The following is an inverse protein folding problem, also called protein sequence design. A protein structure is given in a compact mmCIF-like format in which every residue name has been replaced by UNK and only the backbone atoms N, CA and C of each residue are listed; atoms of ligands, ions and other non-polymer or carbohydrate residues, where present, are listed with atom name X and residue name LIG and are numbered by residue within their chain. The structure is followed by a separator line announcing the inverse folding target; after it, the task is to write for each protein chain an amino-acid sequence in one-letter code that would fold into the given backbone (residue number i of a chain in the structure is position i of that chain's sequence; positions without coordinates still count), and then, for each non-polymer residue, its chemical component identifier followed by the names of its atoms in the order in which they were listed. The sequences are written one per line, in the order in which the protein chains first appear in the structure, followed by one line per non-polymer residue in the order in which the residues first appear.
data_IF_141649833455
#
_entry.id   IF_141649833455
#
_cell.length_a   1.000
_cell.length_b   1.000
_cell.length_c   1.000
_cell.angle_alpha   90.00
_cell.angle_beta   90.00
_cell.angle_gamma   90.00
#
_symmetry.space_group_name_H-M   'P 1'
#
loop_
_entity.id
_entity.type
_entity.pdbx_description
1 polymer ?
#
# COMPACT_ATOMS: atom_id res chain seq x y z
N UNK A 1 -14.58 -2.59 -27.44
CA UNK A 1 -13.71 -3.48 -27.09
C UNK A 1 -12.50 -3.30 -25.75
N UNK A 2 -11.74 -2.00 -25.61
CA UNK A 2 -11.59 -1.59 -24.23
C UNK A 2 -12.06 -2.57 -23.25
N UNK A 3 -13.18 -2.36 -22.98
CA UNK A 3 -14.28 -3.10 -21.87
C UNK A 3 -13.88 -4.71 -21.75
N UNK A 4 -14.11 -5.50 -22.98
CA UNK A 4 -13.99 -7.09 -23.16
C UNK A 4 -12.44 -7.26 -22.51
N UNK A 5 -11.37 -6.62 -22.45
CA UNK A 5 -9.86 -6.80 -22.03
C UNK A 5 -9.89 -6.29 -20.76
N UNK A 6 -10.20 -5.23 -20.75
CA UNK A 6 -10.68 -4.82 -19.17
C UNK A 6 -11.23 -6.25 -18.39
N UNK A 7 -12.52 -6.38 -18.89
CA UNK A 7 -13.26 -7.68 -18.38
C UNK A 7 -12.14 -8.80 -18.23
N UNK A 8 -11.78 -9.53 -19.11
CA UNK A 8 -11.37 -10.67 -19.38
C UNK A 8 -9.81 -10.74 -18.43
N UNK A 9 -9.09 -9.62 -18.17
CA UNK A 9 -8.23 -9.09 -17.22
C UNK A 9 -8.11 -8.87 -15.90
N UNK A 10 -9.95 -8.53 -15.79
CA UNK A 10 -10.14 -8.68 -14.03
C UNK A 10 -10.41 -10.33 -14.14
N UNK A 11 -10.91 -11.26 -14.70
CA UNK A 11 -11.47 -12.54 -14.33
C UNK A 11 -10.18 -13.45 -13.28
N UNK A 12 -10.40 -14.07 -12.28
CA UNK A 12 -9.62 -14.75 -11.35
C UNK A 12 -8.77 -15.68 -12.54
N UNK A 13 -7.69 -16.12 -12.22
CA UNK A 13 -6.49 -16.79 -13.23
C UNK A 13 -7.60 -18.59 -12.88
N UNK A 14 -7.98 -18.93 -12.32
CA UNK A 14 -8.70 -20.12 -12.45
C UNK A 14 -10.44 -20.24 -13.32
N UNK A 15 -10.77 -18.70 -13.23
CA UNK A 15 -12.32 -18.79 -14.26
C UNK A 15 -11.85 -18.84 -15.76
N UNK A 16 -10.23 -17.18 -15.74
CA UNK A 16 -9.71 -17.60 -17.22
C UNK A 16 -9.28 -18.73 -17.83
N UNK A 17 -8.52 -19.94 -17.40
CA UNK A 17 -8.70 -20.97 -17.32
C UNK A 17 -9.88 -21.88 -18.05
N UNK A 18 -10.80 -21.54 -17.24
CA UNK A 18 -12.14 -22.17 -17.55
C UNK A 18 -12.84 -21.45 -18.98
N UNK A 19 -12.91 -20.52 -19.30
CA UNK A 19 -13.47 -19.76 -20.02
C UNK A 19 -12.49 -19.73 -21.41
N UNK A 20 -11.29 -19.86 -21.18
CA UNK A 20 -10.04 -19.45 -22.39
C UNK A 20 -10.58 -20.84 -23.31
N UNK A 21 -10.70 -22.01 -23.26
CA UNK A 21 -10.97 -22.96 -23.81
C UNK A 21 -12.24 -23.03 -25.07
N UNK A 22 -12.95 -21.60 -24.93
CA UNK A 22 -14.61 -21.57 -25.60
C UNK A 22 -14.14 -20.45 -26.21
N UNK A 23 -12.76 -19.38 -26.55
CA UNK A 23 -12.29 -18.69 -27.15
C UNK A 23 -11.57 -18.90 -28.47
N UNK A 24 -11.66 -18.48 -29.57
CA UNK A 24 -10.59 -18.57 -30.78
C UNK A 24 -9.18 -17.96 -30.34
N UNK A 25 -8.36 -18.36 -30.77
CA UNK A 25 -7.25 -17.93 -30.93
C UNK A 25 -7.23 -15.99 -31.40
N UNK A 26 -7.76 -16.19 -31.82
CA UNK A 26 -8.30 -14.39 -32.64
C UNK A 26 -9.12 -13.97 -31.72
N UNK A 27 -10.04 -14.60 -30.98
CA UNK A 27 -10.88 -13.77 -29.98
C UNK A 27 -9.81 -13.69 -28.40
N UNK A 28 -8.91 -14.18 -28.06
CA UNK A 28 -7.86 -13.90 -27.26
C UNK A 28 -6.77 -13.40 -27.34
N UNK A 29 -6.29 -12.99 -28.61
CA UNK A 29 -5.40 -11.71 -29.21
C UNK A 29 -6.08 -10.66 -29.16
N UNK A 30 -7.46 -10.36 -29.26
CA UNK A 30 -8.64 -9.13 -29.42
C UNK A 30 -8.66 -8.32 -28.17
N UNK A 31 -9.09 -9.79 -27.36
CA UNK A 31 -9.32 -9.19 -25.57
C UNK A 31 -8.13 -8.56 -25.26
N UNK A 32 -6.95 -9.16 -25.28
CA UNK A 32 -5.54 -8.59 -25.39
C UNK A 32 -5.10 -7.34 -26.15
N UNK A 33 -5.53 -7.47 -26.85
CA UNK A 33 -5.41 -6.18 -27.58
C UNK A 33 -6.22 -4.71 -27.28
N UNK A 34 -7.56 -5.25 -26.87
CA UNK A 34 -8.59 -4.32 -26.16
C UNK A 34 -8.07 -4.21 -24.77
N UNK A 35 -7.12 -5.07 -23.95
CA UNK A 35 -6.74 -3.81 -22.87
C UNK A 35 -5.57 -3.29 -23.16
N UNK A 36 -4.39 -3.71 -23.92
CA UNK A 36 -3.25 -2.66 -24.22
C UNK A 36 -3.83 -1.58 -24.86
N UNK A 37 -5.03 -1.21 -25.40
CA UNK A 37 -5.59 -0.41 -25.55
C UNK A 37 -6.40 0.63 -24.59
N UNK A 38 -6.78 -0.26 -23.88
CA UNK A 38 -7.41 0.37 -22.69
C UNK A 38 -6.40 1.14 -21.55
N UNK A 39 -4.96 0.29 -21.24
CA UNK A 39 -3.63 0.79 -20.46
C UNK A 39 -3.49 2.28 -21.36
N UNK A 40 -3.51 2.26 -22.79
CA UNK A 40 -2.65 3.40 -23.23
C UNK A 40 -4.34 4.97 -23.12
N UNK A 41 -5.30 5.14 -22.41
CA UNK A 41 -6.52 5.99 -22.50
C UNK A 41 -5.90 6.99 -21.18
N UNK A 42 -7.00 7.41 -21.53
CA UNK A 42 -6.22 8.84 -20.03
C UNK A 42 -6.76 8.04 -18.92
N UNK A 43 -6.46 8.93 -17.54
CA UNK A 43 -7.26 8.69 -16.66
C UNK A 43 -8.61 9.12 -16.58
N UNK A 44 -8.91 9.70 -17.40
CA UNK A 44 -11.07 10.01 -17.09
C UNK A 44 -11.54 8.94 -17.97
N UNK A 45 -10.88 8.62 -19.26
CA UNK A 45 -11.42 7.63 -20.20
C UNK A 45 -11.02 6.32 -19.90
N UNK A 46 -10.14 5.39 -18.94
CA UNK A 46 -10.07 4.68 -17.83
C UNK A 46 -11.49 4.61 -16.88
N UNK A 47 -11.65 5.71 -16.37
CA UNK A 47 -12.48 5.69 -15.30
C UNK A 47 -13.88 5.47 -15.87
N UNK A 48 -14.24 6.05 -17.06
CA UNK A 48 -15.86 5.64 -17.85
C UNK A 48 -15.90 4.05 -17.87
N UNK A 49 -14.94 3.29 -18.63
CA UNK A 49 -14.52 2.17 -19.20
C UNK A 49 -14.81 1.00 -17.68
N UNK A 50 -14.46 1.72 -16.52
CA UNK A 50 -14.24 1.06 -14.97
C UNK A 50 -15.56 1.01 -15.06
N UNK A 51 -16.23 2.32 -14.69
CA UNK A 51 -17.35 2.35 -14.05
C UNK A 51 -18.15 1.76 -15.32
N UNK A 52 -18.37 1.38 -16.34
CA UNK A 52 -19.12 0.64 -16.97
C UNK A 52 -19.10 -1.11 -16.82
N UNK A 53 -17.63 -1.05 -16.27
CA UNK A 53 -17.90 -2.73 -15.90
C UNK A 53 -18.34 -2.92 -14.86
N UNK A 54 -18.04 -1.82 -13.71
CA UNK A 54 -18.75 -1.94 -12.24
C UNK A 54 -20.18 -2.11 -12.80
N UNK A 55 -20.69 -1.47 -13.51
CA UNK A 55 -22.45 -1.71 -13.84
C UNK A 55 -22.45 -3.28 -14.16
N UNK A 56 -22.04 -3.95 -14.40
CA UNK A 56 -22.47 -5.49 -15.07
C UNK A 56 -21.41 -6.53 -14.33
N UNK A 57 -21.01 -6.08 -13.25
CA UNK A 57 -19.81 -7.36 -12.92
C UNK A 57 -20.76 -7.24 -11.45
N UNK A 58 -21.54 -6.75 -11.03
CA UNK A 58 -22.19 -6.76 -9.62
C UNK A 58 -21.16 -7.25 -8.57
N UNK A 59 -20.38 -6.69 -8.53
CA UNK A 59 -18.95 -7.41 -7.63
C UNK A 59 -19.69 -6.93 -6.30
N UNK A 60 -19.65 -7.60 -5.41
CA UNK A 60 -20.40 -7.41 -3.51
C UNK A 60 -19.00 -7.28 -3.16
N UNK A 61 -19.17 -6.15 -2.21
CA UNK A 61 -17.98 -6.23 -1.41
C UNK A 61 -17.90 -7.03 -0.24
N UNK A 62 -17.13 -7.55 0.20
CA UNK A 62 -16.59 -8.54 1.04
C UNK A 62 -16.72 -8.56 2.60
N UNK A 63 -17.62 -8.96 3.23
CA UNK A 63 -17.19 -8.91 4.89
C UNK A 63 -15.41 -9.30 5.40
N UNK A 64 -14.35 -9.91 4.52
CA UNK A 64 -13.22 -10.56 5.44
C UNK A 64 -12.01 -9.44 5.35
N UNK A 65 -12.56 -8.10 4.73
CA UNK A 65 -11.55 -7.09 5.70
C UNK A 65 -12.22 -6.38 7.05
N UNK A 66 -13.19 -6.26 7.35
CA UNK A 66 -13.55 -6.28 8.89
C UNK A 66 -13.46 -7.81 9.68
N UNK A 67 -13.49 -8.68 9.07
CA UNK A 67 -13.23 -9.92 10.09
C UNK A 67 -11.43 -9.79 10.65
N UNK A 68 -11.03 -9.51 9.49
CA UNK A 68 -9.35 -9.30 9.64
C UNK A 68 -9.03 -8.30 10.38
N UNK A 69 -9.44 -6.41 10.42
CA UNK A 69 -9.29 -6.04 11.25
C UNK A 69 -9.93 -6.11 12.64
N UNK A 70 -11.01 -7.00 13.04
CA UNK A 70 -11.41 -7.20 14.23
C UNK A 70 -10.58 -7.98 14.95
N UNK A 71 -9.76 -9.18 14.16
CA UNK A 71 -9.15 -10.13 14.43
C UNK A 71 -7.79 -9.38 15.13
N UNK A 72 -6.80 -8.29 14.16
CA UNK A 72 -6.21 -7.73 14.15
C UNK A 72 -6.16 -6.83 15.89
N UNK A 73 -7.86 -6.69 15.61
CA UNK A 73 -7.25 -5.32 16.96
C UNK A 73 -7.47 -6.45 18.11
N UNK A 74 -7.80 -7.65 18.50
CA UNK A 74 -8.01 -8.35 19.50
C UNK A 74 -6.70 -8.98 19.74
N UNK A 75 -6.10 -9.16 18.72
CA UNK A 75 -4.61 -9.05 18.90
C UNK A 75 -3.49 -8.16 19.27
N UNK A 76 -3.82 -7.03 18.99
CA UNK A 76 -3.35 -6.06 19.30
C UNK A 76 -3.04 -5.22 20.53
N UNK A 77 -4.46 -5.85 21.26
CA UNK A 77 -4.91 -5.78 22.59
C UNK A 77 -4.50 -6.68 23.53
N UNK A 78 -4.22 -8.18 22.88
CA UNK A 78 -3.62 -8.85 23.76
C UNK A 78 -2.16 -8.68 24.03
N UNK A 79 -1.68 -8.50 22.56
CA UNK A 79 0.09 -8.01 23.02
C UNK A 79 0.12 -7.18 23.80
N UNK A 80 -0.80 -5.99 24.22
CA UNK A 80 -0.59 -4.67 25.08
C UNK A 80 -0.70 -4.89 26.19
N UNK A 81 -1.74 -5.73 26.56
CA UNK A 81 -1.54 -6.41 27.55
C UNK A 81 -0.88 -7.53 28.46
N UNK A 82 0.05 -8.05 27.27
CA UNK A 82 1.05 -8.56 27.43
C UNK A 82 2.09 -7.89 27.78
N UNK A 83 2.01 -7.12 27.38
CA UNK A 83 3.38 -6.29 27.58
C UNK A 83 3.20 -5.25 28.47
N UNK A 84 2.26 -4.95 28.88
CA UNK A 84 1.94 -4.49 30.42
C UNK A 84 2.66 -4.93 31.81
N UNK A 85 2.50 -6.46 31.60
CA UNK A 85 2.32 -7.04 32.13
C UNK A 85 3.80 -8.14 32.36
N UNK A 86 4.27 -7.62 31.27
CA UNK A 86 5.98 -8.40 31.33
C UNK A 86 6.59 -7.29 31.05
N UNK A 87 6.49 -6.14 31.14
CA UNK A 87 7.24 -4.72 30.81
C UNK A 87 6.29 -3.93 31.70
N UNK A 88 6.72 -3.94 33.02
CA UNK A 88 5.63 -2.85 33.55
C UNK A 88 6.58 -1.50 33.99
N UNK A 89 7.74 -1.52 33.89
CA UNK A 89 8.87 -0.77 33.96
C UNK A 89 8.73 0.81 32.31
N UNK A 90 8.30 0.52 31.21
CA UNK A 90 8.41 1.14 30.38
C UNK A 90 7.44 2.11 30.18
N UNK A 91 8.14 3.39 29.87
CA UNK A 91 6.82 4.63 29.43
C UNK A 91 5.86 4.42 29.00
N UNK A 92 4.89 5.08 29.22
CA UNK A 92 3.59 4.89 28.36
C UNK A 92 3.75 5.39 27.00
N UNK A 93 4.51 7.22 27.22
CA UNK A 93 5.01 6.77 25.56
C UNK A 93 5.52 6.23 24.70
N UNK A 94 6.62 5.14 25.27
CA UNK A 94 7.25 4.08 24.58
C UNK A 94 6.75 3.14 24.08
N UNK A 95 5.37 2.91 25.21
CA UNK A 95 4.40 1.93 24.89
C UNK A 95 3.36 2.56 23.52
N UNK A 96 3.22 3.60 23.63
CA UNK A 96 2.07 4.57 22.41
C UNK A 96 2.80 4.32 20.84
N UNK A 97 4.15 4.36 21.55
CA UNK A 97 4.89 4.50 20.15
C UNK A 97 5.04 3.02 19.39
N UNK A 98 5.46 1.95 20.21
CA UNK A 98 5.66 0.58 20.04
C UNK A 98 4.32 0.01 19.09
N UNK A 99 3.07 0.47 20.24
CA UNK A 99 1.54 0.29 19.42
C UNK A 99 1.02 0.75 17.97
N UNK A 100 1.07 2.26 17.89
CA UNK A 100 1.12 2.96 17.21
C UNK A 100 0.28 2.18 15.75
N UNK A 101 1.99 1.96 15.22
CA UNK A 101 2.17 0.68 13.94
C UNK A 101 0.97 -0.25 14.10
N UNK A 102 1.04 -0.99 15.13
CA UNK A 102 0.09 -2.61 15.24
C UNK A 102 -1.29 -1.59 15.30
N UNK A 103 -1.35 -0.95 15.77
CA UNK A 103 -3.21 -0.50 15.51
C UNK A 103 -3.53 0.21 14.42
N UNK A 104 -2.67 0.97 13.37
CA UNK A 104 -3.02 1.59 12.39
C UNK A 104 -3.08 0.08 11.00
N UNK A 105 -2.23 -0.94 11.29
CA UNK A 105 -2.17 -2.25 10.79
C UNK A 105 -3.40 -3.36 10.90
N UNK A 106 -4.05 -2.94 12.06
CA UNK A 106 -5.20 -3.87 12.51
C UNK A 106 -6.42 -3.04 11.84
N UNK A 107 -6.33 -1.92 11.92
CA UNK A 107 -7.45 -0.76 11.14
C UNK A 107 -7.16 -0.81 9.47
N UNK A 108 -6.11 -1.20 9.05
CA UNK A 108 -5.73 -0.84 7.37
C UNK A 108 -6.41 -2.09 6.44
N UNK A 109 -7.16 -3.18 7.00
CA UNK A 109 -7.82 -4.17 6.08
C UNK A 109 -9.47 -2.79 5.91
N UNK A 110 -9.81 -1.94 6.57
CA UNK A 110 -10.81 -1.69 6.89
C UNK A 110 -11.06 -0.37 5.35
N UNK A 111 -9.81 0.15 5.48
CA UNK A 111 -9.67 1.25 3.93
C UNK A 111 -10.33 0.65 2.45
N UNK A 112 -10.43 -0.66 2.46
CA UNK A 112 -10.64 -1.12 0.98
C UNK A 112 -11.88 -0.90 1.02
N UNK A 113 -12.67 -1.14 1.77
CA UNK A 113 -13.89 -0.04 1.54
C UNK A 113 -14.53 1.10 1.57
N UNK A 114 -13.02 2.11 1.18
CA UNK A 114 -13.00 3.37 0.65
C UNK A 114 -13.36 3.02 -0.63
N UNK A 115 -12.65 1.79 -1.74
CA UNK A 115 -12.57 1.89 -2.57
C UNK A 115 -13.57 0.78 -3.45
N UNK A 116 -13.96 1.13 -4.46
CA UNK A 116 -15.14 0.10 -5.30
C UNK A 116 -14.12 -0.68 -5.36
N UNK A 117 -15.40 -2.37 -5.35
CA UNK A 117 -14.71 -3.67 -5.70
C UNK A 117 -13.54 -4.17 -6.60
N UNK A 118 -14.07 -3.44 -7.61
CA UNK A 118 -13.73 -3.71 -9.16
C UNK A 118 -12.40 -3.04 -9.28
N UNK A 119 -11.88 -1.54 -8.21
CA UNK A 119 -10.84 -1.04 -8.38
C UNK A 119 -9.94 -1.73 -7.22
N UNK A 120 -10.16 -2.51 -6.38
CA UNK A 120 -9.47 -3.13 -5.69
C UNK A 120 -8.43 -4.41 -6.65
N UNK A 121 -9.38 -5.02 -7.37
CA UNK A 121 -8.97 -5.90 -8.51
C UNK A 121 -7.91 -5.30 -9.25
N UNK A 122 -8.21 -3.73 -9.99
CA UNK A 122 -7.30 -3.01 -10.96
C UNK A 122 -5.79 -2.92 -10.05
N UNK A 123 -5.93 -2.23 -8.48
CA UNK A 123 -4.86 -2.00 -8.04
C UNK A 123 -3.90 -2.62 -7.09
N UNK A 124 -4.30 -3.97 -6.83
CA UNK A 124 -3.73 -5.15 -6.22
C UNK A 124 -3.09 -6.39 -7.05
N UNK A 125 -3.42 -6.10 -8.37
CA UNK A 125 -3.09 -7.14 -9.61
C UNK A 125 -1.93 -7.39 -9.46
N UNK A 126 -0.87 -7.88 -9.35
CA UNK A 126 1.04 -8.05 -9.48
C UNK A 126 0.94 -7.68 -11.50
N UNK A 127 1.13 -6.60 -11.85
CA UNK A 127 1.59 -6.14 -13.34
C UNK A 127 2.76 -5.35 -13.38
N UNK A 128 3.85 -6.01 -14.08
CA UNK A 128 4.68 -5.19 -13.85
C UNK A 128 5.18 -4.92 -15.00
N UNK A 129 5.59 -4.32 -16.38
CA UNK A 129 6.80 -4.78 -17.21
C UNK A 129 8.07 -4.35 -16.77
N UNK A 130 8.97 -4.61 -17.83
CA UNK A 130 10.47 -4.11 -17.20
C UNK A 130 10.90 -2.96 -16.46
N UNK A 131 10.55 -2.19 -17.66
CA UNK A 131 10.75 -0.97 -17.28
C UNK A 131 10.08 -0.42 -15.65
N UNK A 132 8.83 -1.00 -15.11
CA UNK A 132 8.46 -0.61 -14.01
C UNK A 132 8.74 -1.21 -12.70
N UNK A 133 9.43 -2.50 -13.53
CA UNK A 133 10.47 -3.43 -12.09
C UNK A 133 11.54 -2.75 -11.66
N UNK A 134 12.84 -2.36 -13.16
CA UNK A 134 13.16 -1.31 -12.93
C UNK A 134 13.36 -0.01 -12.06
N UNK A 135 12.12 0.94 -12.24
CA UNK A 135 11.93 1.90 -11.19
C UNK A 135 11.79 1.71 -10.03
N UNK A 136 11.09 0.82 -9.83
CA UNK A 136 10.40 -0.27 -8.80
C UNK A 136 11.66 -0.40 -7.72
N UNK A 137 12.67 -0.81 -8.28
CA UNK A 137 14.03 -1.54 -7.63
C UNK A 137 14.83 -0.22 -7.42
N UNK A 138 15.05 0.72 -7.94
CA UNK A 138 15.83 1.71 -7.71
C UNK A 138 14.75 3.15 -6.88
N UNK A 139 13.53 3.40 -6.80
CA UNK A 139 12.34 3.64 -5.73
C UNK A 139 12.72 3.04 -4.20
N UNK A 140 12.68 1.58 -4.18
CA UNK A 140 12.30 0.94 -3.08
C UNK A 140 14.41 0.93 -2.34
N UNK A 141 14.91 1.04 -3.23
CA UNK A 141 16.27 1.48 -2.39
C UNK A 141 16.74 2.33 -1.84
N UNK A 142 15.98 3.60 -2.82
CA UNK A 142 16.26 5.14 -2.24
C UNK A 142 15.21 5.13 -0.69
N UNK A 143 14.24 4.55 -0.56
CA UNK A 143 13.14 5.02 -0.07
C UNK A 143 14.04 3.77 1.50
N UNK A 144 14.36 2.40 1.18
CA UNK A 144 14.88 2.30 2.28
C UNK A 144 16.33 3.00 2.83
N UNK A 145 17.02 3.60 1.89
CA UNK A 145 18.16 4.83 2.32
C UNK A 145 17.70 5.65 3.10
N UNK A 146 16.72 6.38 2.55
CA UNK A 146 15.90 7.39 3.25
C UNK A 146 15.31 6.98 4.72
N UNK A 147 14.69 5.97 5.12
CA UNK A 147 14.32 5.66 5.92
C UNK A 147 15.23 5.42 7.10
N UNK A 148 16.42 4.71 6.53
CA UNK A 148 17.61 4.21 7.09
C UNK A 148 18.00 6.22 7.99
N UNK A 149 17.97 7.24 7.08
CA UNK A 149 18.45 8.18 7.68
C UNK A 149 17.58 9.10 8.37
N UNK A 150 16.25 8.56 8.17
CA UNK A 150 15.29 9.48 9.53
C UNK A 150 15.59 8.43 10.47
N UNK A 151 15.85 6.93 10.62
CA UNK A 151 16.49 6.43 11.73
C UNK A 151 17.51 6.78 12.70
N UNK A 152 18.44 7.72 11.39
CA UNK A 152 19.53 8.27 12.31
C UNK A 152 19.14 9.67 12.85
N UNK A 153 18.58 10.76 12.36
CA UNK A 153 17.96 11.58 12.62
C UNK A 153 17.11 12.12 13.75
N UNK A 154 16.07 10.76 13.93
CA UNK A 154 15.44 10.46 15.47
C UNK A 154 16.08 9.80 16.44
N UNK A 155 17.11 9.61 16.31
CA UNK A 155 18.20 9.44 17.89
C UNK A 155 18.54 10.87 18.48
N UNK A 156 17.08 11.43 19.38
CA UNK A 156 18.25 11.67 20.62
C UNK A 156 18.95 10.57 21.15
N UNK A 157 19.87 11.26 21.87
CA UNK A 157 21.09 10.02 22.95
C UNK A 157 19.94 9.41 23.67
N UNK A 158 19.81 8.24 23.71
CA UNK A 158 19.69 7.12 24.44
C UNK A 158 19.75 5.92 24.26
N UNK A 159 20.70 5.22 24.40
CA UNK A 159 20.68 3.73 24.57
C UNK A 159 20.75 2.63 23.51
N UNK A 160 21.69 2.43 22.55
CA UNK A 160 22.24 0.99 22.32
C UNK A 160 21.65 -0.02 22.97
N UNK A 161 20.43 -0.49 23.33
CA UNK A 161 19.76 -1.43 23.98
C UNK A 161 19.29 -1.97 23.11
N UNK A 162 19.58 -3.15 22.05
CA UNK A 162 18.72 -4.04 20.89
C UNK A 162 17.62 -3.78 21.60
N UNK A 163 16.19 -3.78 20.78
CA UNK A 163 15.06 -4.38 21.06
C UNK A 163 15.05 -5.75 21.45
N UNK A 164 14.22 -6.13 22.51
CA UNK A 164 13.73 -7.25 23.22
C UNK A 164 12.67 -7.61 22.04
N UNK A 165 12.84 -8.91 21.88
CA UNK A 165 12.30 -9.96 21.30
C UNK A 165 10.92 -9.79 21.03
N UNK A 166 10.64 -9.55 21.99
CA UNK A 166 9.11 -9.09 22.04
C UNK A 166 8.60 -7.34 21.67
N UNK A 167 9.32 -6.56 22.05
CA UNK A 167 8.57 -5.12 21.33
C UNK A 167 9.19 -5.50 19.60
N UNK A 168 10.45 -6.26 19.44
CA UNK A 168 11.02 -6.54 18.52
C UNK A 168 9.51 -6.69 17.48
N UNK A 169 9.09 -8.21 18.26
CA UNK A 169 7.98 -8.81 17.27
C UNK A 169 6.45 -7.87 16.47
N UNK A 170 6.41 -7.34 18.32
CA UNK A 170 5.27 -5.68 17.97
C UNK A 170 5.33 -5.23 16.50
N UNK A 171 6.77 -4.21 16.51
CA UNK A 171 7.04 -3.23 15.66
C UNK A 171 7.19 -3.77 14.13
N UNK A 172 7.27 -5.04 14.09
CA UNK A 172 8.07 -5.66 13.16
C UNK A 172 6.55 -6.05 12.56
N UNK A 173 5.35 -6.67 13.28
CA UNK A 173 3.76 -6.53 12.94
C UNK A 173 3.32 -5.52 12.38
N UNK A 174 3.66 -4.55 12.76
CA UNK A 174 3.18 -3.50 12.90
C UNK A 174 3.67 -2.83 11.78
N UNK A 175 4.99 -2.53 11.30
CA UNK A 175 5.84 -1.99 9.88
C UNK A 175 5.43 -2.55 8.85
N UNK A 176 5.06 -4.28 8.77
CA UNK A 176 4.12 -4.41 7.47
C UNK A 176 3.12 -4.83 7.24
N UNK A 177 2.56 -4.01 7.92
CA UNK A 177 0.97 -3.98 7.71
C UNK A 177 0.50 -2.72 7.86
N UNK A 178 0.82 -1.60 8.84
CA UNK A 178 0.67 0.00 8.60
C UNK A 178 -0.19 0.56 7.05
N UNK A 179 1.46 -0.34 6.30
CA UNK A 179 1.57 0.08 4.75
C UNK A 179 0.16 0.03 3.97
N UNK A 180 -0.69 -0.85 4.54
CA UNK A 180 -1.63 -0.99 3.19
C UNK A 180 -2.50 -0.02 3.63
N UNK A 181 -2.92 1.00 4.98
CA UNK A 181 -4.18 1.68 4.99
C UNK A 181 -2.94 3.32 4.16
N UNK A 182 -1.89 3.47 4.58
CA UNK A 182 -0.87 4.41 4.39
C UNK A 182 -1.25 4.52 2.60
N UNK A 183 -0.78 3.31 2.27
CA UNK A 183 -0.87 3.08 0.20
C UNK A 183 -2.12 3.38 0.05
N UNK A 184 -3.20 2.98 0.75
CA UNK A 184 -4.89 3.21 0.17
C UNK A 184 -5.14 4.79 0.71
N UNK A 185 -4.89 5.55 1.38
CA UNK A 185 -5.26 7.24 1.83
C UNK A 185 -4.05 7.95 1.24
N UNK A 186 -2.74 7.22 1.17
CA UNK A 186 -1.65 8.73 -0.15
C UNK A 186 -1.84 8.55 -1.31
N UNK A 187 -1.83 6.62 -1.79
CA UNK A 187 -1.46 6.77 -3.09
C UNK A 187 -2.74 6.48 -3.90
N UNK A 188 -4.09 5.95 -3.11
CA UNK A 188 -5.17 6.48 -4.21
C UNK A 188 -6.45 7.13 -3.85
N UNK A 189 -6.57 7.27 -2.48
CA UNK A 189 -7.66 7.99 -2.03
C UNK A 189 -7.42 9.64 -1.71
N UNK A 190 -6.30 10.37 -1.27
CA UNK A 190 -6.09 11.56 -1.65
C UNK A 190 -5.87 11.97 -2.66
N UNK A 191 -4.90 11.81 -3.71
CA UNK A 191 -4.95 11.46 -5.06
C UNK A 191 -5.99 11.72 -5.96
N UNK A 192 -7.19 11.04 -5.73
CA UNK A 192 -8.30 10.42 -6.56
C UNK A 192 -9.26 11.58 -6.01
N UNK A 193 -9.18 12.73 -5.34
CA UNK A 193 -9.91 13.46 -4.60
C UNK A 193 -9.95 14.84 -5.86
N UNK A 194 -8.64 14.86 -6.32
CA UNK A 194 -8.45 15.80 -7.47
C UNK A 194 -8.78 15.46 -9.12
N UNK A 195 -8.88 14.26 -8.84
CA UNK A 195 -9.31 13.68 -10.70
C UNK A 195 -8.99 12.61 -10.72
N UNK A 196 -9.45 11.84 -12.00
CA UNK A 196 -8.83 10.20 -11.82
C UNK A 196 -7.49 9.67 -11.63
N UNK A 197 -7.21 8.76 -11.11
CA UNK A 197 -5.59 8.34 -10.91
C UNK A 197 -5.45 7.54 -12.01
N UNK A 198 -4.40 7.45 -11.82
CA UNK A 198 -3.11 8.43 -11.43
C UNK A 198 -3.01 10.35 -11.80
N UNK A 199 -3.24 10.91 -10.46
CA UNK A 199 -3.55 12.67 -10.41
C UNK A 199 -2.23 13.09 -10.10
N UNK A 200 -1.55 13.46 -11.49
CA UNK A 200 0.31 14.20 -10.57
C UNK A 200 -0.36 15.25 -9.66
N UNK A 201 -0.59 16.45 -9.52
CA UNK A 201 -1.11 17.79 -8.57
C UNK A 201 -2.08 16.37 -6.78
N UNK A 202 -2.37 15.59 -7.67
CA UNK A 202 -3.40 14.64 -6.16
C UNK A 202 -2.05 14.19 -5.42
N UNK A 203 -0.85 13.21 -6.20
CA UNK A 203 0.37 12.69 -5.56
C UNK A 203 0.98 13.68 -5.06
N UNK A 204 1.56 15.08 -5.63
CA UNK A 204 2.04 16.02 -4.90
C UNK A 204 1.57 16.24 -4.19
N UNK A 205 -0.08 16.82 -3.83
CA UNK A 205 -0.55 17.28 -2.02
C UNK A 205 -0.09 16.00 -1.21
N UNK A 206 -0.28 14.64 -1.62
CA UNK A 206 -0.69 13.43 -0.67
C UNK A 206 0.95 13.60 -0.07
N UNK A 207 1.96 13.46 -1.24
CA UNK A 207 3.36 13.63 -0.47
C UNK A 207 3.29 14.72 0.53
N UNK A 208 3.10 16.06 0.37
CA UNK A 208 3.09 16.80 1.78
C UNK A 208 2.24 16.46 2.76
N UNK A 209 1.13 15.79 2.27
CA UNK A 209 0.35 15.20 3.61
C UNK A 209 0.62 13.98 4.31
N UNK A 210 1.20 13.21 4.01
CA UNK A 210 2.23 12.27 4.54
C UNK A 210 3.69 12.72 5.25
N UNK A 211 4.22 13.57 4.62
CA UNK A 211 5.12 13.99 5.86
C UNK A 211 4.38 14.77 6.71
N UNK A 212 3.27 15.35 6.61
CA UNK A 212 3.07 16.37 7.90
C UNK A 212 2.27 15.39 8.70
N UNK A 213 1.73 13.99 8.12
CA UNK A 213 1.42 13.29 9.17
C UNK A 213 2.46 12.23 9.91
N UNK A 214 3.42 12.17 9.73
CA UNK A 214 4.60 11.84 10.45
C UNK A 214 5.27 12.65 11.37
N UNK A 215 4.67 13.72 11.97
CA UNK A 215 4.86 14.89 12.91
C UNK A 215 6.49 14.98 12.94
N UNK A 216 7.35 15.68 12.19
CA UNK A 216 8.74 15.43 11.90
C UNK A 216 9.19 17.13 12.98
N UNK A 217 10.08 16.57 13.50
CA UNK A 217 10.59 17.16 15.16
C UNK A 217 11.62 18.68 14.12
N UNK A 218 11.73 18.25 12.60
CA UNK A 218 12.94 18.81 11.83
C UNK A 218 12.82 19.52 10.76
N UNK A 219 13.13 20.06 10.24
CA UNK A 219 13.13 20.37 8.93
C UNK A 219 13.82 19.13 7.71
N UNK A 220 14.68 18.69 8.16
CA UNK A 220 15.53 17.43 8.03
C UNK A 220 14.66 16.62 7.36
N UNK A 221 14.39 15.77 8.67
CA UNK A 221 13.03 14.49 8.44
C UNK A 221 12.02 15.31 8.21
N UNK A 222 11.28 16.67 8.10
CA UNK A 222 10.24 16.61 6.79
C UNK A 222 10.44 16.27 5.65
N UNK A 223 11.73 16.94 4.88
CA UNK A 223 12.35 16.64 3.79
C UNK A 223 12.52 15.31 3.21
N UNK A 224 13.10 14.54 4.59
CA UNK A 224 12.80 12.59 4.35
C UNK A 224 11.64 12.59 3.78
N UNK A 225 10.57 12.90 4.40
CA UNK A 225 9.54 12.02 5.04
C UNK A 225 8.94 12.58 3.36
N UNK A 226 9.12 13.81 2.75
CA UNK A 226 8.94 14.34 1.72
C UNK A 226 9.60 13.28 0.63
N UNK A 227 10.64 12.89 0.81
CA UNK A 227 11.18 11.67 -0.20
C UNK A 227 10.86 10.61 -0.41
N UNK A 228 10.73 9.87 0.55
CA UNK A 228 10.18 8.88 0.66
C UNK A 228 9.20 8.73 0.62
N UNK A 229 7.97 9.62 0.83
CA UNK A 229 6.74 9.37 0.05
C UNK A 229 6.51 9.57 -1.64
N UNK A 230 7.52 10.63 -1.76
CA UNK A 230 7.91 10.87 -3.65
C UNK A 230 8.32 9.61 -4.02
N UNK A 231 9.37 8.60 -3.48
CA UNK A 231 9.44 7.05 -4.14
C UNK A 231 8.30 6.33 -4.22
N UNK A 232 7.33 6.31 -3.19
CA UNK A 232 6.41 5.86 -3.40
C UNK A 232 5.05 6.04 -4.20
N UNK A 233 5.16 7.50 -4.19
CA UNK A 233 4.28 8.56 -5.22
C UNK A 233 5.07 7.85 -6.57
N UNK A 234 6.53 8.15 -6.90
CA UNK A 234 6.38 7.51 -8.26
C UNK A 234 6.10 5.82 -8.80
N UNK A 235 6.61 5.20 -7.86
CA UNK A 235 6.37 3.56 -7.83
C UNK A 235 4.52 3.48 -8.64
N UNK A 236 3.69 4.33 -7.53
CA UNK A 236 2.42 4.46 -7.72
C UNK A 236 1.94 5.07 -9.11
N UNK A 237 2.63 5.82 -9.78
CA UNK A 237 2.53 6.19 -11.16
C UNK A 237 3.18 5.64 -12.15
N UNK A 238 4.21 4.93 -12.07
CA UNK A 238 4.67 4.15 -13.16
C UNK A 238 4.32 2.69 -13.25
N UNK A 239 3.70 2.09 -12.22
CA UNK A 239 3.15 1.03 -11.95
C UNK A 239 1.58 0.77 -12.01
N UNK A 240 0.77 2.00 -12.43
CA UNK A 240 -0.30 2.57 -12.53
C UNK A 240 -1.51 1.16 -10.91
N UNK A 241 -0.33 0.83 -10.03
CA UNK A 241 -1.00 -0.43 -9.12
C UNK A 241 -0.67 0.45 -7.46
N UNK A 242 -1.50 -0.44 -6.71
CA UNK A 242 -1.17 0.16 -5.13
C UNK A 242 -0.07 -1.92 -4.86
N UNK A 243 -0.25 -2.26 -5.57
CA UNK A 243 0.35 -3.73 -5.33
C UNK A 243 1.86 -3.56 -4.78
N UNK A 244 2.73 -3.10 -5.78
CA UNK A 244 4.19 -2.72 -5.78
C UNK A 244 4.34 -1.38 -4.59
N UNK A 245 3.70 -1.02 -4.21
CA UNK A 245 3.93 0.87 -3.46
C UNK A 245 3.42 0.03 -2.44
N UNK A 246 2.25 -1.18 -2.02
CA UNK A 246 2.75 -2.01 -0.57
C UNK A 246 3.39 -2.71 -0.43
N UNK A 247 3.91 -3.00 -1.26
CA UNK A 247 4.99 -4.38 -1.29
C UNK A 247 6.54 -3.98 -0.71
N UNK A 248 7.16 -2.39 -1.79
CA UNK A 248 7.80 -1.86 -1.66
C UNK A 248 8.04 -0.93 -0.22
N UNK A 249 7.08 -0.89 0.25
CA UNK A 249 6.61 -0.30 1.70
C UNK A 249 6.76 -1.00 2.89
N UNK A 250 5.96 -1.85 2.82
CA UNK A 250 6.42 -3.33 3.77
C UNK A 250 7.70 -3.81 4.06
N UNK A 251 8.35 -3.94 2.69
CA UNK A 251 9.97 -4.22 2.51
C UNK A 251 10.85 -2.87 3.22
N UNK A 252 10.89 -2.09 2.89
CA UNK A 252 11.39 -0.93 3.30
C UNK A 252 11.50 -1.21 4.98
N UNK A 253 10.22 -0.56 5.38
CA UNK A 253 9.73 -0.38 7.26
C UNK A 253 10.21 -2.30 7.60
N UNK A 254 10.14 -3.25 7.26
CA UNK A 254 10.86 -4.57 7.73
C UNK A 254 12.34 -4.58 7.85
N UNK A 255 12.72 -4.11 6.54
CA UNK A 255 13.93 -4.26 6.31
C UNK A 255 14.75 -3.27 7.29
N UNK A 256 14.15 -1.94 7.46
CA UNK A 256 15.22 -0.76 8.74
C UNK A 256 14.95 -2.29 10.25
N UNK A 257 13.96 -2.35 10.69
CA UNK A 257 13.66 -3.17 11.94
C UNK A 257 14.71 -4.33 11.82
N UNK A 258 15.08 -4.94 10.72
CA UNK A 258 15.62 -5.96 10.81
C UNK A 258 17.53 -5.82 10.72
N UNK A 259 17.48 -4.07 10.30
CA UNK A 259 19.25 -3.72 10.49
C UNK A 259 19.51 -3.60 11.93
N UNK A 260 17.99 -2.93 12.57
CA UNK A 260 18.65 -2.72 14.06
C UNK A 260 18.59 -3.85 15.15
N UNK A 261 18.78 -5.36 14.71
CA UNK A 261 18.66 -6.29 15.56
C UNK A 261 20.10 -6.67 15.74
#
# INVERSE_FOLDING_TARGET
MQWAGLLWHLLEPGVRRKVAPYLTNSELQELNRGYRSYRRLSAHEKADIETAVAARTHLKRSSWPMICSMVGMILTGFLFIAHLITQPDIADTTRLALFQAPILGSLAPLTLYLLPPYRLRILFQPRASLETIIVMFFCTLGLIWTLVYIGFEDVLPAQSSRLDRFSFAILFLGAISAPLLEEIVFREFIPTLLGPAPHYAGHLLAIILFAIAHLPSTYTMFGLYLLAAGFLAVIRIQSETLFYCLLSHAIANGGILLLDL
#
